data_IF_238750470814
#
_entry.id   IF_238750470814
#
_cell.length_a   1.000
_cell.length_b   1.000
_cell.length_c   1.000
_cell.angle_alpha   90.00
_cell.angle_beta   90.00
_cell.angle_gamma   90.00
#
_symmetry.space_group_name_H-M   'P 1'
#
loop_
_entity.id
_entity.type
_entity.pdbx_description
1 polymer ?
#
# COMPACT_ATOMS: atom_id res chain seq x y z
N UNK A 1 -31.37 -7.24 14.50
CA UNK A 1 -30.55 -7.96 13.43
C UNK A 1 -28.86 -7.75 13.29
N UNK A 2 -28.09 -8.31 13.70
CA UNK A 2 -26.85 -8.02 13.85
C UNK A 2 -26.45 -7.87 12.04
N UNK A 3 -25.90 -6.80 11.67
CA UNK A 3 -25.33 -6.90 10.55
C UNK A 3 -23.99 -7.81 10.65
N UNK A 4 -24.14 -9.01 10.00
CA UNK A 4 -22.65 -9.32 9.85
C UNK A 4 -22.33 -8.14 9.10
N UNK A 5 -20.76 -7.62 9.90
CA UNK A 5 -20.01 -7.40 8.90
C UNK A 5 -18.76 -8.11 8.27
N UNK A 6 -18.65 -7.97 6.64
CA UNK A 6 -18.10 -8.10 5.92
C UNK A 6 -16.73 -8.89 6.68
N UNK A 7 -15.91 -10.21 6.39
CA UNK A 7 -14.90 -10.58 7.40
C UNK A 7 -13.26 -10.10 6.05
N UNK A 8 -13.14 -8.71 6.59
CA UNK A 8 -12.42 -8.66 6.11
C UNK A 8 -10.85 -8.63 6.62
N UNK A 9 -9.98 -8.97 6.10
CA UNK A 9 -8.37 -9.61 6.86
C UNK A 9 -7.53 -7.96 6.42
N UNK A 10 -7.25 -7.42 6.43
CA UNK A 10 -5.94 -6.20 6.03
C UNK A 10 -4.71 -7.31 6.34
N UNK A 11 -3.67 -6.72 5.23
CA UNK A 11 -2.71 -7.10 5.16
C UNK A 11 -1.70 -6.10 4.91
N UNK A 12 -0.65 -5.96 5.55
CA UNK A 12 0.38 -4.67 5.70
C UNK A 12 1.05 -4.55 4.19
N UNK A 13 2.08 -3.91 4.11
CA UNK A 13 3.23 -4.14 3.17
C UNK A 13 3.95 -5.34 3.33
N UNK A 14 4.35 -5.60 1.84
CA UNK A 14 4.90 -7.21 1.89
C UNK A 14 6.69 -6.96 1.55
N UNK A 15 6.74 -5.96 1.18
CA UNK A 15 8.33 -5.73 0.60
C UNK A 15 8.49 -6.72 -0.29
N UNK A 16 7.75 -7.13 -1.07
CA UNK A 16 7.90 -8.25 -2.03
C UNK A 16 8.29 -9.97 -1.38
N UNK A 17 7.70 -9.89 -0.29
CA UNK A 17 7.52 -11.29 0.34
C UNK A 17 6.60 -12.06 0.10
N UNK A 18 6.36 -12.91 -1.15
CA UNK A 18 5.17 -13.55 -2.02
C UNK A 18 4.81 -14.92 -1.27
N UNK A 19 5.44 -15.35 -0.32
CA UNK A 19 5.40 -16.26 0.50
C UNK A 19 4.28 -15.72 1.87
N UNK A 20 4.47 -14.77 2.47
CA UNK A 20 4.15 -14.01 3.54
C UNK A 20 2.39 -13.74 3.20
N UNK A 21 2.34 -13.45 1.74
CA UNK A 21 0.79 -13.48 1.14
C UNK A 21 0.06 -14.29 1.20
N UNK A 22 0.99 -15.85 0.49
CA UNK A 22 -0.29 -16.52 0.09
C UNK A 22 0.03 -17.29 1.90
N UNK A 23 0.74 -16.91 2.70
CA UNK A 23 0.44 -18.08 3.91
C UNK A 23 -1.13 -16.91 4.28
N UNK A 24 -0.98 -15.84 4.31
CA UNK A 24 -2.13 -15.06 4.84
C UNK A 24 -3.61 -15.77 3.98
N UNK A 25 -3.65 -15.62 2.93
CA UNK A 25 -4.28 -16.42 2.32
C UNK A 25 -4.78 -17.74 2.87
N UNK A 26 -3.81 -18.26 2.68
CA UNK A 26 -4.12 -20.16 3.67
C UNK A 26 -4.40 -20.01 4.93
N UNK A 27 -3.90 -19.27 5.80
CA UNK A 27 -4.31 -18.85 6.92
C UNK A 27 -6.08 -18.74 7.69
N UNK A 28 -6.35 -17.56 6.41
CA UNK A 28 -7.76 -17.47 6.09
C UNK A 28 -8.55 -17.66 5.35
N UNK A 29 -8.84 -18.65 5.05
CA UNK A 29 -9.63 -19.07 3.90
C UNK A 29 -11.22 -18.99 3.95
N UNK A 30 -11.65 -18.77 5.45
CA UNK A 30 -12.55 -17.98 5.81
C UNK A 30 -13.19 -16.30 5.89
N UNK A 31 -11.99 -15.40 5.54
CA UNK A 31 -12.06 -14.31 5.16
C UNK A 31 -12.71 -14.30 4.05
N UNK A 32 -13.93 -13.20 4.02
CA UNK A 32 -14.80 -12.80 2.82
C UNK A 32 -14.06 -11.80 1.55
N UNK A 33 -13.19 -10.93 2.18
CA UNK A 33 -12.31 -10.17 1.66
C UNK A 33 -10.82 -9.98 2.21
N UNK A 34 -9.96 -9.32 1.16
CA UNK A 34 -8.78 -9.47 1.64
C UNK A 34 -8.32 -7.77 1.02
N UNK A 35 -7.62 -6.81 2.10
CA UNK A 35 -7.13 -5.78 1.93
C UNK A 35 -5.49 -5.87 1.53
N UNK A 36 -5.04 -5.22 0.65
CA UNK A 36 -3.27 -4.92 0.71
C UNK A 36 -3.13 -4.17 0.89
N UNK A 37 -2.44 -3.46 2.28
CA UNK A 37 -2.60 -1.88 2.20
C UNK A 37 -1.22 -1.19 1.96
N UNK A 38 -0.38 -1.63 0.74
CA UNK A 38 0.44 -0.95 0.10
C UNK A 38 1.69 -1.28 0.04
N UNK A 39 3.04 -0.94 -0.68
CA UNK A 39 4.04 -1.35 -0.47
C UNK A 39 4.21 -2.81 -0.41
N UNK A 40 3.55 -3.42 -1.39
CA UNK A 40 3.94 -4.73 -1.80
C UNK A 40 5.12 -5.42 -3.02
N UNK A 41 6.02 -3.96 -3.33
CA UNK A 41 6.95 -3.90 -4.18
C UNK A 41 8.46 -3.88 -3.34
N UNK A 42 9.39 -4.18 -4.25
CA UNK A 42 10.57 -3.32 -3.66
C UNK A 42 11.23 -4.29 -2.72
N UNK A 43 11.11 -5.42 -2.66
CA UNK A 43 11.95 -6.34 -1.75
C UNK A 43 12.19 -7.62 -2.58
N UNK A 44 12.02 -8.59 -1.66
CA UNK A 44 13.00 -10.01 -2.27
C UNK A 44 12.46 -10.37 -4.01
N UNK A 45 11.21 -10.72 -3.82
CA UNK A 45 10.36 -11.46 -5.05
C UNK A 45 9.31 -10.08 -5.56
N UNK A 46 9.27 -9.35 -6.16
CA UNK A 46 8.17 -8.36 -6.33
C UNK A 46 7.44 -9.51 -7.61
N UNK A 47 8.06 -9.72 -8.20
CA UNK A 47 7.71 -10.62 -9.33
C UNK A 47 6.19 -11.74 -8.79
N UNK A 48 6.84 -12.25 -7.69
CA UNK A 48 6.65 -13.55 -7.41
C UNK A 48 5.05 -12.82 -6.65
N UNK A 49 4.89 -11.59 -6.14
CA UNK A 49 3.71 -11.21 -5.53
C UNK A 49 3.26 -10.31 -6.65
N UNK A 50 3.24 -9.73 -7.77
CA UNK A 50 2.20 -9.54 -8.60
C UNK A 50 1.64 -10.69 -9.78
N UNK A 51 2.90 -11.60 -9.20
CA UNK A 51 1.84 -12.87 -9.63
C UNK A 51 0.62 -13.48 -9.19
N UNK A 52 0.76 -13.41 -7.71
CA UNK A 52 -0.52 -13.77 -7.05
C UNK A 52 -1.67 -12.84 -7.11
N UNK A 53 -0.76 -11.63 -7.04
CA UNK A 53 -2.12 -10.22 -7.06
C UNK A 53 -2.96 -10.60 -8.09
N UNK A 54 -2.54 -10.92 -9.74
CA UNK A 54 -2.93 -11.07 -10.52
C UNK A 54 -3.80 -11.66 -10.98
N UNK A 55 -3.65 -13.09 -10.20
CA UNK A 55 -4.56 -14.11 -10.18
C UNK A 55 -5.91 -14.06 -9.31
N UNK A 56 -5.81 -13.22 -8.50
CA UNK A 56 -6.74 -12.58 -7.38
C UNK A 56 -8.21 -12.49 -8.35
N UNK A 57 -9.59 -12.58 -7.49
CA UNK A 57 -10.67 -12.21 -7.73
C UNK A 57 -10.59 -10.51 -6.91
N UNK A 58 -10.38 -10.28 -7.88
CA UNK A 58 -10.73 -8.32 -7.86
C UNK A 58 -11.90 -8.23 -6.99
N UNK A 59 -13.13 -8.52 -6.92
CA UNK A 59 -14.35 -8.31 -6.11
C UNK A 59 -13.96 -9.37 -4.66
N UNK A 60 -12.90 -10.05 -4.48
CA UNK A 60 -12.42 -10.65 -3.30
C UNK A 60 -10.86 -9.93 -2.35
N UNK A 61 -10.36 -8.97 -3.64
CA UNK A 61 -8.73 -8.30 -3.00
C UNK A 61 -9.25 -7.25 -3.58
N UNK A 62 -8.79 -5.87 -2.78
CA UNK A 62 -8.49 -4.79 -3.05
C UNK A 62 -7.22 -4.81 -2.62
N UNK A 63 -6.78 -3.82 -3.42
CA UNK A 63 -5.29 -4.04 -3.88
C UNK A 63 -4.76 -2.34 -4.00
N UNK A 64 -4.23 -1.63 -2.56
CA UNK A 64 -3.91 -0.33 -2.28
C UNK A 64 -2.31 -0.06 -2.66
N UNK A 65 -2.23 1.10 -3.37
CA UNK A 65 -0.91 1.91 -3.57
C UNK A 65 0.12 2.35 -2.48
N UNK A 66 1.14 1.96 -2.33
CA UNK A 66 1.95 2.20 -1.15
C UNK A 66 2.63 3.70 -1.83
N UNK A 67 3.74 4.01 -1.29
CA UNK A 67 4.40 5.11 -1.82
C UNK A 67 5.28 4.47 -2.92
N UNK A 68 5.72 3.30 -2.63
CA UNK A 68 6.58 2.64 -3.33
C UNK A 68 6.29 2.17 -4.96
N UNK A 69 4.82 1.49 -4.82
CA UNK A 69 4.14 1.35 -6.11
C UNK A 69 3.89 2.99 -6.97
N UNK A 70 3.44 3.69 -6.26
CA UNK A 70 2.73 5.19 -6.78
C UNK A 70 4.56 5.70 -7.68
N UNK A 71 5.92 5.71 -6.90
CA UNK A 71 6.85 5.77 -7.85
C UNK A 71 7.33 4.74 -8.80
N UNK A 72 7.19 3.42 -8.79
CA UNK A 72 7.08 2.66 -9.72
C UNK A 72 6.14 3.16 -11.03
N UNK A 73 5.10 3.20 -10.69
CA UNK A 73 3.69 3.17 -12.11
C UNK A 73 4.13 5.13 -12.36
N UNK A 74 4.54 5.83 -11.39
CA UNK A 74 4.98 7.17 -12.38
C UNK A 74 6.39 6.91 -13.33
N UNK A 75 7.33 5.89 -12.58
CA UNK A 75 8.28 5.74 -13.80
C UNK A 75 8.35 5.08 -15.16
N UNK A 76 6.99 4.36 -14.87
CA UNK A 76 6.28 3.17 -15.94
C UNK A 76 5.45 4.39 -16.87
N UNK A 77 4.73 4.86 -15.97
CA UNK A 77 3.49 5.62 -17.13
C UNK A 77 3.04 7.14 -17.29
N UNK A 78 4.13 8.02 -16.44
CA UNK A 78 4.16 9.34 -16.97
C UNK A 78 4.27 9.80 -18.15
N UNK A 79 3.24 10.49 -18.89
CA UNK A 79 3.00 10.88 -19.88
C UNK A 79 4.29 12.23 -20.62
N UNK A 80 4.51 13.20 -19.53
CA UNK A 80 5.34 14.13 -19.72
C UNK A 80 6.60 13.09 -19.77
N UNK A 81 7.29 13.28 -21.24
CA UNK A 81 9.16 12.83 -20.85
C UNK A 81 10.02 13.23 -19.31
N UNK A 82 9.64 14.67 -19.33
CA UNK A 82 10.75 15.63 -18.32
C UNK A 82 10.54 15.01 -17.04
N UNK A 83 9.22 14.77 -16.85
CA UNK A 83 8.72 14.51 -15.23
C UNK A 83 9.17 12.93 -14.86
N UNK A 84 8.83 12.58 -16.41
CA UNK A 84 9.05 10.52 -15.92
C UNK A 84 10.99 10.32 -16.01
N UNK A 85 11.56 10.95 -16.41
CA UNK A 85 13.32 11.14 -16.03
C UNK A 85 13.21 11.28 -14.78
N UNK A 86 12.50 12.64 -14.40
CA UNK A 86 12.40 12.82 -12.87
C UNK A 86 12.02 11.37 -11.74
N UNK A 87 10.94 10.95 -11.94
CA UNK A 87 10.15 9.80 -11.88
C UNK A 87 11.19 8.60 -11.20
N UNK A 88 11.99 8.46 -12.93
CA UNK A 88 12.86 7.19 -13.03
C UNK A 88 13.84 7.33 -12.08
N UNK A 89 14.62 8.94 -12.26
CA UNK A 89 15.74 8.63 -10.78
C UNK A 89 15.25 8.74 -9.33
N UNK A 90 13.88 9.18 -8.91
CA UNK A 90 13.40 8.89 -7.74
C UNK A 90 12.86 7.87 -7.14
N UNK A 91 12.88 6.53 -8.41
CA UNK A 91 12.77 5.23 -8.10
C UNK A 91 14.33 4.72 -8.23
N UNK A 92 15.05 5.27 -9.03
CA UNK A 92 16.31 4.56 -8.44
C UNK A 92 17.31 4.69 -7.17
N UNK A 93 16.24 4.91 -5.88
CA UNK A 93 16.65 4.70 -5.12
C UNK A 93 16.66 3.37 -4.51
N UNK A 94 16.83 2.91 -3.14
CA UNK A 94 17.91 1.36 -2.57
C UNK A 94 17.34 0.12 -3.01
N UNK A 95 16.03 0.34 -4.03
CA UNK A 95 14.84 -0.73 -3.99
C UNK A 95 14.77 -1.22 -5.20
N UNK A 96 14.96 -0.05 -6.64
CA UNK A 96 15.00 -0.56 -7.82
C UNK A 96 15.54 -2.04 -8.38
N UNK A 97 16.37 -1.47 -7.99
CA UNK A 97 17.72 -3.03 -8.52
C UNK A 97 17.33 -4.88 -8.15
N UNK A 98 16.06 -4.55 -6.86
CA UNK A 98 15.59 -5.51 -6.13
C UNK A 98 14.01 -5.49 -7.12
N UNK A 99 13.62 -4.95 -7.96
CA UNK A 99 12.39 -5.27 -8.78
C UNK A 99 12.74 -5.51 -10.01
N UNK A 100 14.02 -4.96 -10.59
CA UNK A 100 14.74 -5.62 -11.77
C UNK A 100 15.04 -6.90 -11.64
N UNK A 101 16.01 -7.41 -10.25
CA UNK A 101 16.17 -8.97 -10.25
C UNK A 101 15.06 -9.60 -10.14
N UNK A 102 14.23 -9.37 -9.80
CA UNK A 102 12.63 -10.28 -9.70
C UNK A 102 12.19 -10.62 -11.02
N UNK A 103 12.66 -9.86 -12.15
CA UNK A 103 12.02 -9.74 -13.44
C UNK A 103 12.99 -10.45 -14.48
N UNK A 104 14.40 -10.51 -13.92
CA UNK A 104 15.58 -10.95 -14.41
C UNK A 104 16.32 -9.76 -15.20
N UNK A 105 16.10 -8.78 -14.80
CA UNK A 105 16.77 -7.57 -15.44
C UNK A 105 17.93 -7.36 -14.21
N UNK A 106 19.55 -7.45 -15.26
CA UNK A 106 20.17 -6.82 -14.48
C UNK A 106 20.33 -5.66 -13.49
N UNK A 107 20.11 -5.27 -12.22
CA UNK A 107 20.28 -4.55 -11.12
C UNK A 107 21.68 -4.10 -11.36
N UNK A 108 21.83 -2.93 -10.18
CA UNK A 108 22.91 -2.16 -10.07
C UNK A 108 23.94 -2.86 -10.24
N UNK A 109 25.37 -3.07 -10.57
CA UNK A 109 25.96 -1.93 -11.28
C UNK A 109 25.40 -1.74 -12.83
N UNK A 110 24.77 -2.45 -13.50
CA UNK A 110 23.89 -2.38 -15.05
C UNK A 110 22.95 -1.50 -14.39
N UNK A 111 22.91 0.19 -15.38
CA UNK A 111 21.72 0.82 -15.79
C UNK A 111 20.49 0.36 -16.55
N UNK A 112 19.98 -1.26 -16.04
CA UNK A 112 18.67 -0.61 -16.61
C UNK A 112 17.46 -0.15 -16.31
N UNK A 113 16.66 0.63 -17.43
CA UNK A 113 15.80 1.90 -16.87
C UNK A 113 14.45 1.22 -16.49
N UNK A 114 13.80 2.29 -16.27
CA UNK A 114 12.07 1.60 -16.35
C UNK A 114 11.72 1.59 -17.64
N UNK A 115 12.15 1.87 -18.80
CA UNK A 115 11.79 1.36 -19.68
C UNK A 115 12.21 -0.02 -20.22
N UNK A 116 13.05 -0.54 -19.69
CA UNK A 116 13.52 -2.18 -19.46
C UNK A 116 12.40 -3.32 -19.18
N UNK A 117 12.15 -2.30 -17.44
CA UNK A 117 10.94 -2.95 -17.50
C UNK A 117 9.53 -3.18 -17.79
N UNK A 118 9.31 -1.77 -18.29
CA UNK A 118 8.24 -1.39 -18.98
C UNK A 118 7.79 -2.51 -20.11
N UNK A 119 9.15 -2.63 -21.07
CA UNK A 119 9.26 -3.83 -22.45
C UNK A 119 8.75 -4.88 -21.65
N UNK A 120 9.01 -5.30 -20.86
CA UNK A 120 8.91 -7.08 -20.74
C UNK A 120 8.19 -7.17 -18.98
N UNK A 121 7.20 -6.31 -18.99
CA UNK A 121 6.37 -5.97 -17.46
C UNK A 121 5.01 -7.14 -18.38
N UNK A 122 4.76 -7.72 -17.73
CA UNK A 122 3.76 -9.04 -17.73
C UNK A 122 2.12 -7.67 -17.94
N UNK A 123 1.13 -7.77 -18.50
CA UNK A 123 -0.05 -6.94 -18.51
C UNK A 123 -0.70 -7.17 -17.42
N UNK A 124 -0.98 -8.30 -17.15
CA UNK A 124 -1.80 -8.51 -15.61
C UNK A 124 -1.23 -7.49 -14.38
N UNK A 125 0.26 -7.80 -14.53
CA UNK A 125 0.99 -6.93 -13.30
C UNK A 125 1.04 -5.69 -13.64
N UNK A 126 1.29 -5.17 -15.23
CA UNK A 126 0.98 -3.59 -15.32
C UNK A 126 -0.94 -2.92 -15.10
N UNK A 127 -1.49 -4.04 -14.61
CA UNK A 127 -2.92 -4.23 -14.17
C UNK A 127 -3.37 -4.00 -12.76
N UNK A 128 -2.53 -4.91 -12.43
CA UNK A 128 -2.41 -4.74 -10.72
C UNK A 128 -2.47 -3.08 -10.41
N UNK A 129 -1.05 -2.61 -11.01
CA UNK A 129 -0.77 -1.27 -10.31
C UNK A 129 -1.97 -0.73 -11.05
N UNK A 130 -2.39 -0.06 -11.99
CA UNK A 130 -2.79 0.29 -12.62
C UNK A 130 -4.27 0.62 -11.79
N UNK A 131 -4.77 -0.77 -11.33
CA UNK A 131 -6.18 -0.39 -11.09
C UNK A 131 -6.27 -0.94 -9.41
N UNK A 132 -5.31 -0.64 -8.64
CA UNK A 132 -5.14 -0.32 -7.17
C UNK A 132 -5.49 0.80 -6.57
N UNK A 133 -6.17 0.81 -5.63
CA UNK A 133 -7.04 1.95 -5.23
C UNK A 133 -6.16 2.76 -4.11
N UNK A 134 -6.16 4.06 -3.79
CA UNK A 134 -5.77 5.06 -2.73
C UNK A 134 -6.35 4.62 -1.23
N UNK A 135 -6.70 4.11 -1.46
CA UNK A 135 -7.81 4.09 0.23
C UNK A 135 -8.98 2.67 0.01
N UNK A 136 -9.85 2.67 1.05
CA UNK A 136 -10.55 1.34 1.08
C UNK A 136 -11.41 1.91 2.03
N UNK A 137 -12.87 2.15 1.81
CA UNK A 137 -13.88 3.11 2.89
C UNK A 137 -14.68 1.68 3.32
N UNK A 138 -15.09 0.96 4.60
CA UNK A 138 -15.81 0.63 4.76
C UNK A 138 -17.17 1.53 5.72
N UNK A 139 -18.05 0.88 6.07
CA UNK A 139 -18.79 1.93 6.86
C UNK A 139 -18.26 2.22 8.78
N UNK A 140 -17.47 1.44 9.18
CA UNK A 140 -16.69 1.90 10.26
C UNK A 140 -15.38 1.83 10.42
N UNK A 141 -14.55 1.60 9.17
CA UNK A 141 -13.29 1.64 9.21
C UNK A 141 -12.82 2.07 7.47
N UNK A 142 -11.28 3.01 7.85
CA UNK A 142 -10.89 3.26 6.54
C UNK A 142 -9.45 2.47 6.82
N UNK A 143 -9.05 2.41 5.45
CA UNK A 143 -7.47 1.43 5.21
C UNK A 143 -6.69 2.90 4.02
N UNK A 144 -6.19 2.83 4.65
CA UNK A 144 -4.98 3.69 4.16
C UNK A 144 -3.59 3.81 4.30
N UNK A 145 -2.38 3.67 3.41
CA UNK A 145 -1.40 3.21 3.25
C UNK A 145 -0.50 3.91 4.78
N UNK A 146 -0.50 5.00 4.48
CA UNK A 146 0.03 5.65 5.65
C UNK A 146 -0.85 6.46 6.94
N UNK A 147 -1.88 6.74 6.23
CA UNK A 147 -2.72 7.76 7.46
C UNK A 147 -3.15 9.67 6.52
N UNK A 148 -4.08 9.65 7.59
CA UNK A 148 -4.55 11.21 7.26
C UNK A 148 -4.22 12.67 7.97
N UNK A 149 -4.68 13.22 7.10
CA UNK A 149 -4.15 14.84 7.50
C UNK A 149 -5.15 15.42 8.11
N UNK A 150 -5.11 16.50 8.68
CA UNK A 150 -6.11 17.58 9.20
C UNK A 150 -7.49 17.99 8.91
N UNK A 151 -7.51 17.72 7.11
CA UNK A 151 -8.07 18.17 6.73
C UNK A 151 -9.50 17.32 7.11
N UNK A 152 -10.73 17.59 6.65
CA UNK A 152 -12.04 16.29 6.71
C UNK A 152 -11.54 15.55 5.56
N UNK A 153 -12.29 14.34 5.93
CA UNK A 153 -12.11 12.62 5.47
C UNK A 153 -12.81 13.51 4.36
N UNK A 154 -14.26 13.43 4.12
CA UNK A 154 -14.59 13.67 2.85
C UNK A 154 -13.52 15.00 1.54
N UNK A 155 -12.76 15.51 2.04
CA UNK A 155 -11.84 16.63 1.71
C UNK A 155 -10.76 15.68 0.92
N UNK A 156 -10.16 14.92 1.89
CA UNK A 156 -9.12 13.87 1.48
C UNK A 156 -9.49 13.16 0.70
N UNK A 157 -10.44 12.51 0.50
CA UNK A 157 -11.24 10.94 -0.47
C UNK A 157 -11.03 11.84 -1.77
N UNK A 158 -11.80 12.89 -2.09
CA UNK A 158 -12.51 13.87 -3.10
C UNK A 158 -10.48 13.86 -3.37
N UNK A 159 -9.47 14.67 -2.81
CA UNK A 159 -8.49 14.48 -3.45
C UNK A 159 -7.60 13.05 -4.05
N UNK A 160 -7.79 12.48 -2.92
CA UNK A 160 -6.78 10.56 -3.28
C UNK A 160 -8.34 10.79 -4.81
N UNK A 161 -9.38 10.37 -4.55
CA UNK A 161 -10.37 10.24 -5.70
C UNK A 161 -9.71 11.03 -7.23
N UNK A 162 -9.30 12.15 -7.31
CA UNK A 162 -8.75 13.11 -8.38
C UNK A 162 -7.60 12.87 -8.93
N UNK A 163 -6.17 12.64 -7.87
CA UNK A 163 -4.91 12.06 -7.82
C UNK A 163 -4.66 10.67 -8.83
N UNK A 164 -5.76 9.96 -8.00
CA UNK A 164 -5.71 8.37 -9.07
C UNK A 164 -6.25 8.19 -10.46
N UNK A 165 -7.18 9.35 -10.38
CA UNK A 165 -7.85 9.36 -12.01
C UNK A 165 -6.84 10.25 -12.67
N UNK A 166 -6.71 11.07 -12.48
CA UNK A 166 -4.90 11.45 -13.11
C UNK A 166 -3.74 10.59 -13.10
N UNK A 167 -3.33 10.12 -12.44
CA UNK A 167 -2.65 8.95 -12.38
C UNK A 167 -3.06 7.83 -13.64
N UNK A 168 -3.96 7.33 -13.49
CA UNK A 168 -4.92 6.18 -14.39
C UNK A 168 -4.35 7.06 -16.34
N UNK A 169 -4.60 8.73 -16.51
CA UNK A 169 -4.46 9.01 -17.29
C UNK A 169 -2.66 9.29 -17.28
N UNK A 170 -2.02 8.79 -16.73
CA UNK A 170 -0.53 8.90 -17.09
C UNK A 170 -0.24 10.68 -16.16
N UNK A 171 -0.92 11.10 -15.98
CA UNK A 171 -0.54 12.21 -14.90
C UNK A 171 0.00 12.32 -13.10
N UNK A 172 1.15 12.17 -12.79
CA UNK A 172 1.31 11.85 -11.45
C UNK A 172 1.25 13.14 -10.51
N UNK A 173 0.96 14.32 -10.87
CA UNK A 173 1.10 15.69 -10.59
C UNK A 173 2.34 16.17 -10.00
N UNK A 174 3.86 15.38 -10.51
CA UNK A 174 5.04 15.75 -9.70
C UNK A 174 5.52 15.22 -8.32
N UNK A 175 3.77 14.91 -7.29
CA UNK A 175 4.25 15.10 -6.42
C UNK A 175 3.76 13.12 -6.03
N UNK A 176 3.81 12.73 -4.58
CA UNK A 176 3.36 11.68 -3.64
C UNK A 176 2.63 12.11 -2.70
N UNK A 177 0.95 11.69 -3.15
CA UNK A 177 0.11 11.91 -2.15
C UNK A 177 0.38 11.73 -0.23
N UNK A 178 0.64 12.87 0.29
CA UNK A 178 0.85 12.59 2.24
C UNK A 178 0.41 11.27 2.68
N UNK A 179 -0.82 10.64 2.38
CA UNK A 179 -1.79 9.59 2.64
C UNK A 179 -1.16 8.18 2.09
N UNK A 180 0.05 8.64 1.44
CA UNK A 180 0.59 7.48 1.11
C UNK A 180 2.04 7.68 1.49
N UNK A 181 2.93 8.71 1.75
CA UNK A 181 4.23 8.73 1.71
C UNK A 181 4.18 8.91 3.62
N UNK A 182 3.27 9.44 3.96
CA UNK A 182 3.63 9.83 5.40
C UNK A 182 4.07 11.22 5.65
N UNK A 183 4.18 11.69 4.55
CA UNK A 183 5.37 12.97 4.58
C UNK A 183 4.79 13.84 3.54
N UNK A 184 4.38 14.97 3.24
CA UNK A 184 4.61 15.77 2.27
C UNK A 184 6.15 16.26 1.73
N UNK A 185 6.90 16.28 1.16
CA UNK A 185 8.15 16.29 0.65
C UNK A 185 8.40 17.96 0.78
N UNK A 186 7.30 18.56 0.30
CA UNK A 186 7.68 20.22 -0.25
C UNK A 186 7.55 20.72 0.96
N UNK A 187 6.37 20.54 1.42
CA UNK A 187 6.02 21.31 3.13
C UNK A 187 6.63 21.18 4.06
N UNK A 188 7.04 19.56 4.17
CA UNK A 188 7.23 18.97 5.46
C UNK A 188 6.02 18.48 5.94
N UNK A 189 4.96 19.03 5.50
CA UNK A 189 4.02 17.93 6.92
C UNK A 189 4.04 16.84 6.69
N UNK A 190 3.19 16.53 7.61
CA UNK A 190 3.14 14.70 7.98
C UNK A 190 1.17 14.67 7.96
N UNK A 191 1.30 13.40 7.79
CA UNK A 191 -0.19 12.68 8.41
C UNK A 191 0.17 12.99 10.04
N UNK A 192 -1.28 13.11 10.48
CA UNK A 192 -1.37 12.79 11.93
C UNK A 192 -0.91 11.90 12.58
N UNK A 193 -0.64 12.39 13.88
CA UNK A 193 -0.49 11.21 15.11
C UNK A 193 -1.75 11.08 15.49
N UNK A 194 -1.47 9.20 16.13
CA UNK A 194 -2.87 8.87 16.78
C UNK A 194 -4.11 9.36 16.95
N UNK A 195 -3.81 10.10 18.56
CA UNK A 195 -4.25 11.22 18.89
C UNK A 195 -5.28 12.50 18.22
N UNK A 196 -4.16 13.26 17.10
CA UNK A 196 -4.91 13.75 16.82
C UNK A 196 -5.35 13.50 15.44
N UNK A 197 -5.81 11.91 15.02
CA UNK A 197 -6.29 11.58 14.20
C UNK A 197 -8.09 11.26 14.51
N UNK A 198 -7.96 11.39 15.90
CA UNK A 198 -9.60 10.66 16.45
C UNK A 198 -10.74 11.97 16.36
N UNK A 199 -10.10 13.45 16.06
CA UNK A 199 -10.91 14.20 16.14
C UNK A 199 -11.48 14.37 14.27
N UNK A 200 -10.75 14.17 13.46
CA UNK A 200 -11.16 14.18 12.17
C UNK A 200 -11.97 12.82 11.97
N UNK A 201 -11.32 11.61 12.78
CA UNK A 201 -12.67 10.45 12.34
C UNK A 201 -13.84 10.67 12.96
N UNK A 202 -14.07 11.56 14.55
CA UNK A 202 -15.07 11.19 14.73
C UNK A 202 -16.22 12.33 14.28
N UNK A 203 -15.37 13.41 13.65
CA UNK A 203 -16.31 14.44 12.79
C UNK A 203 -16.85 13.66 11.19
N UNK A 204 -16.09 12.71 11.05
CA UNK A 204 -16.63 11.77 9.86
C UNK A 204 -17.27 10.61 10.16
N UNK A 205 -17.62 10.26 11.62
CA UNK A 205 -18.46 8.93 11.82
C UNK A 205 -17.49 8.03 11.58
N UNK A 206 -16.25 7.55 11.36
CA UNK A 206 -15.14 6.95 11.03
C UNK A 206 -15.07 6.15 12.54
N UNK A 207 -15.02 4.57 12.86
CA UNK A 207 -14.99 4.37 14.24
C UNK A 207 -13.00 3.82 14.35
N UNK A 208 -12.50 3.55 13.21
CA UNK A 208 -11.49 3.31 12.85
C UNK A 208 -10.66 3.26 11.71
N UNK A 209 -9.25 3.94 12.25
CA UNK A 209 -8.31 4.14 11.16
C UNK A 209 -7.14 3.17 10.98
N UNK A 210 -6.77 2.21 9.65
CA UNK A 210 -5.74 0.85 9.91
C UNK A 210 -4.94 1.36 8.39
N UNK A 211 -3.74 1.50 8.74
CA UNK A 211 -2.56 1.17 7.46
C UNK A 211 -1.48 0.25 7.19
N UNK A 212 -0.57 0.43 6.50
CA UNK A 212 0.56 -0.50 6.25
C UNK A 212 1.44 -0.20 6.15
N UNK A 213 2.22 1.03 6.66
CA UNK A 213 3.19 2.26 6.68
C UNK A 213 4.56 1.88 7.62
N UNK A 214 4.00 1.47 8.49
CA UNK A 214 4.92 2.09 9.63
C UNK A 214 5.94 1.76 10.73
N UNK A 215 7.56 1.45 9.68
CA UNK A 215 7.96 0.79 10.22
C UNK A 215 8.80 1.32 11.72
N UNK A 216 7.91 2.47 12.24
CA UNK A 216 9.15 2.10 13.96
C UNK A 216 9.16 0.79 14.92
N UNK A 217 9.98 0.90 15.87
CA UNK A 217 11.08 -0.55 16.11
C UNK A 217 9.13 -1.17 16.75
N UNK A 218 9.80 -2.04 16.95
CA UNK A 218 8.42 -3.36 17.78
C UNK A 218 8.26 -2.96 19.15
N UNK A 219 8.33 -2.10 20.11
CA UNK A 219 8.55 -1.36 21.30
C UNK A 219 7.18 -0.65 21.14
N UNK A 220 6.39 0.19 20.41
CA UNK A 220 5.28 0.42 19.82
C UNK A 220 4.38 -0.02 19.43
N UNK A 221 3.02 -0.30 20.51
CA UNK A 221 2.44 -0.66 20.79
C UNK A 221 1.18 -0.64 19.35
N UNK A 222 1.14 -1.61 18.46
CA UNK A 222 -0.02 -1.34 16.91
C UNK A 222 -1.06 -0.76 16.93
N UNK A 223 -1.74 -0.49 18.06
CA UNK A 223 -3.05 -0.43 18.36
C UNK A 223 -3.04 0.77 18.97
N UNK A 224 -3.59 2.19 19.00
CA UNK A 224 -3.37 3.27 19.38
C UNK A 224 -4.23 3.88 19.62
N UNK A 225 -4.79 4.92 20.64
CA UNK A 225 -5.98 6.16 20.39
C UNK A 225 -7.01 5.14 20.79
N UNK A 226 -7.14 4.47 21.81
CA UNK A 226 -7.54 3.50 22.61
C UNK A 226 -8.42 2.00 21.74
N UNK A 227 -7.26 1.67 20.54
CA UNK A 227 -7.91 1.01 19.47
C UNK A 227 -8.65 1.31 18.16
N UNK A 228 -8.69 2.47 17.87
CA UNK A 228 -9.04 3.49 16.90
C UNK A 228 -8.33 3.73 15.87
N UNK A 229 -6.94 3.33 15.88
CA UNK A 229 -6.04 3.71 14.82
C UNK A 229 -4.91 2.57 15.06
N UNK A 230 -4.62 1.80 13.92
CA UNK A 230 -4.02 0.47 13.64
C UNK A 230 -3.11 0.63 12.65
N UNK A 231 -1.49 0.26 13.19
CA UNK A 231 -0.29 0.44 12.74
C UNK A 231 -0.18 -1.09 12.15
N UNK A 232 -0.16 -1.38 11.16
CA UNK A 232 0.82 -2.74 10.58
C UNK A 232 1.84 -2.40 9.76
N UNK A 233 2.73 -3.18 10.02
CA UNK A 233 4.12 -2.93 9.09
C UNK A 233 4.91 -4.55 8.66
N UNK A 234 4.84 -4.73 8.38
CA UNK A 234 6.32 -6.15 7.58
C UNK A 234 7.36 -5.45 8.53
N UNK A 235 7.83 -6.22 9.71
CA UNK A 235 9.29 -6.21 9.84
C UNK A 235 10.14 -6.92 9.08
N UNK A 236 11.07 -6.55 8.44
CA UNK A 236 12.10 -7.01 7.37
C UNK A 236 12.98 -8.12 8.03
N UNK A 237 13.23 -8.01 9.38
CA UNK A 237 14.01 -9.03 10.09
C UNK A 237 13.38 -10.19 10.31
N UNK A 238 11.53 -10.17 10.64
CA UNK A 238 11.25 -11.20 10.60
C UNK A 238 10.71 -11.57 9.54
N UNK A 239 10.31 -13.44 9.82
CA UNK A 239 9.73 -13.71 8.37
C UNK A 239 7.90 -14.44 9.30
N UNK A 240 7.72 -13.10 9.59
CA UNK A 240 6.09 -13.14 9.95
C UNK A 240 5.41 -11.95 9.71
N UNK A 241 4.17 -12.26 9.65
CA UNK A 241 3.58 -10.77 9.02
C UNK A 241 2.22 -10.55 10.20
N UNK A 242 2.05 -9.14 10.92
CA UNK A 242 1.24 -8.85 11.64
C UNK A 242 0.04 -8.91 10.83
N UNK A 243 -0.92 -9.22 10.34
CA UNK A 243 -2.46 -8.92 9.83
C UNK A 243 -3.58 -8.27 11.01
N UNK A 244 -4.58 -7.76 10.52
CA UNK A 244 -5.40 -7.40 11.00
C UNK A 244 -6.80 -7.84 10.64
N UNK A 245 -7.25 -7.86 11.73
CA UNK A 245 -8.77 -8.93 11.68
C UNK A 245 -9.91 -8.11 11.96
N UNK A 246 -11.01 -7.39 10.82
CA UNK A 246 -11.68 -6.51 10.84
C UNK A 246 -13.08 -6.68 11.88
N UNK A 247 -13.21 -8.08 12.13
CA UNK A 247 -14.14 -8.68 13.03
C UNK A 247 -13.99 -8.91 14.39
N UNK A 248 -12.70 -9.47 14.63
CA UNK A 248 -12.16 -9.90 15.96
C UNK A 248 -11.29 -8.41 16.43
N UNK A 249 -11.43 -7.56 15.80
CA UNK A 249 -10.41 -6.46 16.48
C UNK A 249 -8.96 -6.47 16.53
N UNK A 250 -8.34 -7.60 15.91
CA UNK A 250 -7.50 -8.28 16.65
C UNK A 250 -5.95 -8.26 15.07
N UNK A 251 -4.93 -7.74 16.11
CA UNK A 251 -4.04 -8.21 15.15
C UNK A 251 -3.10 -10.00 15.15
N UNK A 252 -3.18 -10.24 14.71
CA UNK A 252 -2.82 -11.98 14.39
C UNK A 252 -1.16 -12.07 13.92
N UNK A 253 -0.56 -12.91 14.01
CA UNK A 253 0.64 -13.22 13.00
C UNK A 253 0.62 -14.18 12.77
N UNK A 254 0.53 -13.98 11.48
CA UNK A 254 1.19 -15.13 10.12
C UNK A 254 2.68 -15.61 10.06
N UNK A 255 2.62 -16.24 9.57
CA UNK A 255 4.15 -17.44 9.36
C UNK A 255 3.98 -18.16 8.27
N UNK A 256 4.99 -18.04 7.09
CA UNK A 256 4.95 -18.84 6.28
C UNK A 256 5.18 -20.84 7.13
N UNK A 257 4.41 -21.52 6.01
CA UNK A 257 4.54 -23.33 6.84
C UNK A 257 6.07 -23.82 6.85
#
# INVERSE_FOLDING_TARGET
>A
MSYEHEKTLVIPDLHGRPELLRASFQAYPHAEHFIIAGDFIDGRDTKGVLDILADQNPERVTVLLGNHEWVLDAALHEEDPEARDVWTEVWRQPYHDRVLRSYGLPGAPHIETADALREILPPDHAAVLRDAALYHRAADYVVLHAGITGEPLPAQFAYLDAMNLARRSGNFNGEIPMQLAGKDRQSGERVLLPDDALAVLDDAGVERMINGHWHRSRHDAPMRAAGRVVYLALNPQYDELPVYETWSNEITIVTPP
#
